data_IF_740973054191
#
_entry.id   IF_740973054191
#
_cell.length_a   1.000
_cell.length_b   1.000
_cell.length_c   1.000
_cell.angle_alpha   90.00
_cell.angle_beta   90.00
_cell.angle_gamma   90.00
#
_symmetry.space_group_name_H-M   'P 1'
#
loop_
_entity.id
_entity.type
_entity.pdbx_description
1 polymer ?
#
# COMPACT_ATOMS: atom_id res chain seq x y z
N UNK A 1 3.11 11.83 -21.35
CA UNK A 1 1.49 11.66 -21.07
C UNK A 1 1.44 11.19 -20.04
N UNK A 2 0.75 11.70 -19.56
CA UNK A 2 -0.40 11.73 -18.33
C UNK A 2 -1.66 11.13 -18.79
N UNK A 3 -1.86 9.96 -18.78
CA UNK A 3 -3.32 9.46 -19.59
C UNK A 3 -4.00 9.90 -17.68
N UNK A 4 -5.71 10.80 -18.67
CA UNK A 4 -6.52 11.80 -17.76
C UNK A 4 -7.48 10.46 -17.23
N UNK A 5 -6.88 9.56 -16.17
CA UNK A 5 -7.57 8.47 -15.41
C UNK A 5 -8.77 8.85 -14.93
N UNK A 6 -9.89 9.24 -16.03
CA UNK A 6 -11.27 9.98 -15.33
C UNK A 6 -11.60 9.12 -14.12
N UNK A 7 -11.41 7.77 -13.93
CA UNK A 7 -12.43 7.04 -12.41
C UNK A 7 -10.94 6.13 -12.30
N UNK A 8 -10.33 6.17 -11.14
CA UNK A 8 -9.37 5.60 -10.34
C UNK A 8 -9.34 5.88 -8.97
N UNK A 9 -9.39 4.43 -8.02
CA UNK A 9 -9.39 4.26 -6.49
C UNK A 9 -8.08 3.85 -6.19
N UNK A 10 -7.48 5.20 -5.21
CA UNK A 10 -6.18 4.37 -4.93
C UNK A 10 -6.50 3.69 -3.44
N UNK A 11 -5.91 2.12 -2.96
CA UNK A 11 -6.54 1.94 -1.81
C UNK A 11 -5.14 1.30 -1.30
N UNK A 12 -4.85 1.73 0.35
CA UNK A 12 -3.65 1.07 0.42
C UNK A 12 -4.05 -0.45 1.47
N UNK A 13 -3.01 -1.01 1.61
CA UNK A 13 -3.18 -2.27 2.57
C UNK A 13 -1.55 -2.49 3.42
N UNK A 14 -1.93 -2.88 4.39
CA UNK A 14 -0.78 -3.45 5.48
C UNK A 14 -1.15 -4.22 6.53
N UNK A 15 -2.03 -4.91 5.40
CA UNK A 15 -2.46 -6.47 5.76
C UNK A 15 -3.17 -6.61 6.94
N UNK A 16 -3.40 -5.84 7.42
CA UNK A 16 -5.04 -5.82 8.97
C UNK A 16 -6.12 -6.13 8.32
N UNK A 17 -6.83 -6.84 9.31
CA UNK A 17 -8.18 -7.05 8.83
C UNK A 17 -8.85 -5.06 8.56
N UNK A 18 -8.97 -4.73 8.87
CA UNK A 18 -9.36 -2.87 8.41
C UNK A 18 -9.23 -2.57 6.94
N UNK A 19 -7.76 -3.00 6.75
CA UNK A 19 -6.98 -2.55 5.10
C UNK A 19 -7.46 -3.64 4.28
N UNK A 20 -7.75 -4.35 4.52
CA UNK A 20 -8.62 -6.04 3.45
C UNK A 20 -10.10 -5.50 3.82
N UNK A 21 -10.57 -5.12 4.63
CA UNK A 21 -11.68 -4.65 4.08
C UNK A 21 -12.13 -3.43 3.65
N UNK A 22 -11.10 -2.20 3.45
CA UNK A 22 -10.99 -1.28 2.44
C UNK A 22 -10.61 -2.26 0.93
N UNK A 23 -9.68 -2.46 1.01
CA UNK A 23 -9.31 -3.37 -0.28
C UNK A 23 -10.66 -4.14 -0.87
N UNK A 24 -11.35 -4.88 -0.15
CA UNK A 24 -12.88 -5.48 -0.56
C UNK A 24 -13.44 -4.22 -1.13
N UNK A 25 -14.04 -3.38 -0.49
CA UNK A 25 -14.76 -2.29 -0.91
C UNK A 25 -14.44 -1.46 -1.83
N UNK A 26 -13.07 -1.56 -2.45
CA UNK A 26 -12.25 -0.30 -3.50
C UNK A 26 -12.57 -1.18 -4.85
N UNK A 27 -12.16 -2.79 -4.58
CA UNK A 27 -12.77 -3.54 -5.68
C UNK A 27 -13.76 -3.56 -6.03
N UNK A 28 -15.33 -3.58 -5.34
CA UNK A 28 -16.63 -3.37 -5.37
C UNK A 28 -16.92 -2.01 -6.12
N UNK A 29 -16.19 -1.04 -5.50
CA UNK A 29 -16.42 0.19 -5.83
C UNK A 29 -16.29 0.16 -7.57
N UNK A 30 -14.83 0.02 -7.92
CA UNK A 30 -14.31 0.05 -8.93
C UNK A 30 -15.37 -0.76 -10.18
N UNK A 31 -15.58 -1.79 -9.70
CA UNK A 31 -16.19 -2.71 -10.87
C UNK A 31 -18.17 -1.87 -10.97
N UNK A 32 -18.15 -1.04 -9.57
CA UNK A 32 -19.90 -0.13 -10.13
C UNK A 32 -19.26 1.38 -11.03
N UNK A 33 -18.51 1.95 -10.91
CA UNK A 33 -17.97 2.96 -11.55
C UNK A 33 -17.29 2.66 -13.07
N UNK A 34 -16.44 1.64 -13.05
CA UNK A 34 -15.66 1.46 -14.28
C UNK A 34 -14.71 1.77 -14.17
N UNK A 35 -14.06 1.63 -12.87
CA UNK A 35 -12.44 2.50 -12.57
C UNK A 35 -11.49 1.48 -12.30
N UNK A 36 -10.31 1.66 -12.59
CA UNK A 36 -9.19 1.17 -12.14
C UNK A 36 -8.90 1.20 -10.49
N UNK A 37 -8.29 -0.22 -9.75
CA UNK A 37 -7.50 0.30 -8.39
C UNK A 37 -6.19 0.08 -8.67
N UNK A 38 -5.85 1.01 -8.14
CA UNK A 38 -4.17 1.06 -7.55
C UNK A 38 -3.70 0.21 -6.25
N UNK A 39 -3.52 -0.42 -5.89
CA UNK A 39 -2.85 -0.87 -4.32
C UNK A 39 -1.50 -0.80 -4.45
N UNK A 40 -1.80 -0.49 -3.15
CA UNK A 40 -0.30 0.36 -2.70
C UNK A 40 -0.09 -0.50 -0.60
N UNK A 41 0.90 -1.18 -1.14
CA UNK A 41 1.63 -2.09 0.18
C UNK A 41 2.20 -1.39 1.06
N UNK A 42 1.97 -1.12 2.12
CA UNK A 42 2.93 -0.47 3.56
C UNK A 42 4.15 -1.43 3.90
N UNK A 43 5.04 -1.22 4.02
CA UNK A 43 6.31 -2.00 4.49
C UNK A 43 6.40 -0.82 5.25
N UNK A 44 6.90 -1.97 6.97
CA UNK A 44 8.17 -1.10 7.72
C UNK A 44 9.52 -1.35 7.58
N UNK A 45 10.22 0.17 7.71
CA UNK A 45 11.82 0.03 7.89
C UNK A 45 11.81 0.66 9.49
N UNK A 46 12.42 -0.87 10.32
CA UNK A 46 12.97 -0.72 11.05
C UNK A 46 14.38 -0.61 11.11
N UNK A 47 15.12 0.48 11.25
CA UNK A 47 16.82 1.08 11.23
C UNK A 47 17.16 -0.01 12.63
N UNK A 48 18.31 -0.78 12.19
CA UNK A 48 18.90 -1.66 13.29
C UNK A 48 20.27 -0.55 13.42
N UNK A 49 20.26 0.13 14.26
CA UNK A 49 20.69 0.97 15.17
C UNK A 49 22.17 0.08 15.80
N UNK A 50 23.80 0.11 15.14
CA UNK A 50 24.65 -0.33 15.65
C UNK A 50 25.31 0.08 16.73
N UNK A 51 26.40 -0.20 17.22
CA UNK A 51 26.71 0.62 18.73
C UNK A 51 27.31 1.89 18.68
N UNK A 52 27.68 1.63 17.32
CA UNK A 52 28.56 3.28 17.00
C UNK A 52 27.30 4.47 16.07
N UNK A 53 25.78 4.28 16.44
CA UNK A 53 24.44 4.97 16.41
C UNK A 53 24.29 4.77 14.84
N UNK A 54 25.26 4.10 13.55
CA UNK A 54 24.95 4.03 12.29
C UNK A 54 23.57 3.10 11.99
N UNK A 55 22.70 3.31 11.25
CA UNK A 55 21.29 2.82 10.84
C UNK A 55 21.84 1.95 9.43
N UNK A 56 21.92 0.87 9.89
CA UNK A 56 21.86 -0.40 8.20
C UNK A 56 21.10 -0.70 8.17
N UNK A 57 20.62 -0.08 6.79
CA UNK A 57 19.24 -0.49 6.24
C UNK A 57 18.81 -1.84 5.36
N UNK A 58 17.71 -2.39 6.21
CA UNK A 58 17.68 -4.08 6.28
C UNK A 58 15.82 -3.46 5.77
N UNK A 59 16.14 -3.74 4.58
CA UNK A 59 14.59 -3.72 4.03
C UNK A 59 13.78 -5.50 4.97
N UNK A 60 13.23 -5.07 5.70
CA UNK A 60 12.39 -6.36 6.24
C UNK A 60 11.35 -6.09 5.32
N UNK A 61 10.64 -6.60 4.28
CA UNK A 61 9.56 -7.29 4.02
C UNK A 61 8.49 -8.27 5.51
N UNK A 62 7.73 -7.76 6.03
CA UNK A 62 7.06 -8.00 7.27
C UNK A 62 5.43 -8.61 6.00
N UNK A 63 6.19 -9.94 5.66
CA UNK A 63 5.16 -11.26 5.44
C UNK A 63 4.41 -11.82 6.32
#
# INVERSE_FOLDING_TARGET
>A
MATNNSNRIVVGTDGSDNSLSAVRWALREATLRNATVDLVHTWNYTPIIDPMGMGTPVMVDPT
#
